data_IF_844380531811
#
_entry.id   IF_844380531811
#
_cell.length_a   1.000
_cell.length_b   1.000
_cell.length_c   1.000
_cell.angle_alpha   90.00
_cell.angle_beta   90.00
_cell.angle_gamma   90.00
#
_symmetry.space_group_name_H-M   'P 1'
#
loop_
_entity.id
_entity.type
_entity.pdbx_description
1 polymer ?
#
# COMPACT_ATOMS: atom_id res chain seq x y z
N UNK A 1 35.04 14.07 44.66
CA UNK A 1 35.49 12.89 43.72
C UNK A 1 34.31 12.66 43.53
N UNK A 2 34.69 12.38 42.31
CA UNK A 2 34.34 11.48 40.81
C UNK A 2 32.12 11.36 40.32
N UNK A 3 32.02 12.08 39.85
CA UNK A 3 30.70 11.49 39.12
C UNK A 3 30.56 10.00 38.68
N UNK A 4 29.61 9.35 38.59
CA UNK A 4 28.79 7.89 38.53
C UNK A 4 28.21 8.30 36.88
N UNK A 5 28.65 8.08 36.13
CA UNK A 5 27.88 8.24 34.56
C UNK A 5 27.76 6.61 33.95
N UNK A 6 25.89 6.63 34.10
CA UNK A 6 25.46 4.87 33.33
C UNK A 6 25.31 4.94 32.17
N UNK A 7 26.14 4.23 31.45
CA UNK A 7 26.33 4.35 30.03
C UNK A 7 25.41 3.14 29.94
N UNK A 8 24.87 3.34 28.75
CA UNK A 8 23.75 2.77 27.47
C UNK A 8 24.48 1.50 27.17
N UNK A 9 23.89 0.45 27.88
CA UNK A 9 23.93 -0.73 27.03
C UNK A 9 23.41 -1.82 25.91
N UNK A 10 23.96 -1.30 24.86
CA UNK A 10 24.12 -1.78 23.18
C UNK A 10 23.44 -3.35 23.21
N UNK A 11 22.21 -3.82 22.64
CA UNK A 11 21.46 -4.95 22.33
C UNK A 11 22.17 -5.66 21.34
N UNK A 12 23.88 -6.06 21.28
CA UNK A 12 24.32 -7.18 20.51
C UNK A 12 24.90 -8.38 21.29
N UNK A 13 23.75 -8.53 22.03
CA UNK A 13 24.18 -9.70 22.72
C UNK A 13 24.20 -11.20 21.69
N UNK A 14 25.24 -11.72 21.68
CA UNK A 14 25.88 -12.97 21.29
C UNK A 14 25.45 -14.42 20.43
N UNK A 15 26.07 -14.47 19.05
CA UNK A 15 26.47 -15.05 18.20
C UNK A 15 26.83 -16.15 18.67
N UNK A 16 26.19 -17.35 18.88
CA UNK A 16 27.02 -18.60 19.13
C UNK A 16 28.52 -18.95 18.31
N UNK A 17 30.08 -18.79 19.10
CA UNK A 17 31.27 -18.89 18.72
C UNK A 17 31.27 -20.07 17.70
N UNK A 18 30.67 -21.19 17.40
CA UNK A 18 30.04 -21.62 16.04
C UNK A 18 29.91 -21.26 15.00
N UNK A 19 28.75 -20.43 14.97
CA UNK A 19 28.19 -20.07 14.11
C UNK A 19 28.76 -18.74 13.39
N UNK A 20 29.43 -17.88 14.09
CA UNK A 20 30.27 -16.85 14.44
C UNK A 20 31.63 -17.77 13.20
N UNK A 21 32.26 -18.68 13.39
CA UNK A 21 33.34 -19.22 12.78
C UNK A 21 32.73 -20.06 11.25
N UNK A 22 31.81 -20.43 11.55
CA UNK A 22 31.12 -21.24 9.89
C UNK A 22 30.60 -19.66 9.24
N UNK A 23 30.38 -18.75 9.59
CA UNK A 23 30.17 -17.31 8.71
C UNK A 23 31.75 -16.79 8.26
N UNK A 24 32.28 -17.15 8.90
CA UNK A 24 33.56 -15.95 8.90
C UNK A 24 34.52 -17.28 7.38
N UNK A 25 34.85 -18.38 8.04
CA UNK A 25 34.51 -19.73 6.70
C UNK A 25 34.17 -19.60 5.58
N UNK A 26 32.67 -19.39 5.66
CA UNK A 26 32.08 -18.78 4.34
C UNK A 26 32.09 -17.95 3.57
N UNK A 27 32.44 -16.29 3.91
CA UNK A 27 33.25 -15.66 3.55
C UNK A 27 34.44 -15.60 2.85
N UNK A 28 35.65 -16.03 3.90
CA UNK A 28 36.83 -16.69 2.88
C UNK A 28 36.73 -17.26 2.05
N UNK A 29 35.64 -18.68 1.71
CA UNK A 29 35.73 -19.04 0.67
C UNK A 29 35.26 -18.46 -0.34
N UNK A 30 34.13 -17.46 -0.44
CA UNK A 30 34.02 -16.74 -1.47
C UNK A 30 34.71 -15.75 -2.09
N UNK A 31 35.52 -15.22 -0.81
CA UNK A 31 36.61 -13.86 -1.41
C UNK A 31 38.05 -15.32 -2.19
N UNK A 32 38.45 -16.41 -1.84
CA UNK A 32 38.89 -17.49 -2.39
C UNK A 32 38.41 -17.33 -3.73
N UNK A 33 37.17 -17.75 -4.01
CA UNK A 33 36.44 -18.07 -5.42
C UNK A 33 36.29 -16.65 -5.89
N UNK A 34 36.51 -15.73 -5.79
CA UNK A 34 36.66 -14.38 -6.15
C UNK A 34 38.08 -14.00 -6.72
N UNK A 35 38.65 -13.98 -5.77
CA UNK A 35 40.11 -14.05 -6.35
C UNK A 35 40.50 -14.86 -7.09
N UNK A 36 40.45 -16.56 -7.14
CA UNK A 36 40.51 -17.33 -8.09
C UNK A 36 40.16 -16.97 -9.69
N UNK A 37 38.63 -16.35 -9.67
CA UNK A 37 38.26 -16.07 -11.03
C UNK A 37 38.50 -14.77 -11.61
N UNK A 38 39.50 -14.04 -10.70
CA UNK A 38 40.02 -12.84 -10.93
C UNK A 38 41.14 -13.20 -11.25
N UNK A 39 42.05 -14.01 -10.74
CA UNK A 39 43.54 -14.54 -11.28
C UNK A 39 42.66 -15.58 -12.71
N UNK A 40 42.31 -15.96 -12.77
CA UNK A 40 41.70 -17.25 -13.76
C UNK A 40 41.62 -15.72 -15.11
N UNK A 41 40.55 -15.04 -15.46
CA UNK A 41 40.46 -14.13 -15.82
C UNK A 41 42.12 -13.28 -16.53
N UNK A 42 42.51 -13.08 -15.33
CA UNK A 42 44.09 -12.05 -15.86
C UNK A 42 45.00 -13.52 -16.89
N UNK A 43 45.11 -14.31 -15.95
CA UNK A 43 45.85 -15.79 -16.90
C UNK A 43 45.36 -15.72 -18.21
N UNK A 44 44.24 -15.56 -18.56
CA UNK A 44 43.41 -16.20 -19.82
C UNK A 44 43.64 -17.71 -20.31
N UNK A 45 43.71 -18.56 -19.19
CA UNK A 45 44.06 -20.10 -19.08
C UNK A 45 43.34 -20.74 -19.22
N UNK A 46 42.09 -20.81 -20.13
CA UNK A 46 41.28 -21.96 -19.76
C UNK A 46 41.72 -23.25 -21.12
N UNK A 47 42.15 -24.54 -20.15
CA UNK A 47 42.12 -25.74 -21.04
C UNK A 47 40.95 -26.12 -21.62
N UNK A 48 40.78 -26.81 -22.65
CA UNK A 48 39.15 -27.42 -23.06
C UNK A 48 39.89 -28.56 -23.02
N UNK A 49 39.16 -29.58 -22.55
CA UNK A 49 38.84 -31.09 -22.88
C UNK A 49 37.16 -31.34 -23.26
N UNK A 50 36.95 -32.06 -23.99
CA UNK A 50 36.09 -32.32 -24.78
C UNK A 50 35.21 -31.78 -25.56
N UNK A 51 34.90 -31.56 -26.62
CA UNK A 51 34.26 -32.38 -27.63
C UNK A 51 33.14 -32.27 -28.05
N UNK A 52 32.39 -30.77 -28.05
CA UNK A 52 31.85 -30.60 -28.94
C UNK A 52 31.34 -29.09 -29.57
N UNK A 53 31.42 -29.30 -30.84
CA UNK A 53 31.38 -27.80 -31.14
C UNK A 53 30.09 -27.23 -31.85
N UNK A 54 29.99 -26.18 -30.77
CA UNK A 54 28.54 -25.52 -31.28
C UNK A 54 29.35 -24.42 -31.94
N UNK A 55 29.33 -23.99 -33.39
CA UNK A 55 29.89 -22.52 -33.78
C UNK A 55 28.72 -21.56 -33.42
N UNK A 56 29.12 -20.43 -32.69
CA UNK A 56 28.52 -19.50 -32.45
C UNK A 56 28.62 -18.56 -33.73
N UNK A 57 26.75 -18.25 -34.24
CA UNK A 57 27.16 -17.39 -35.43
C UNK A 57 28.11 -15.57 -35.34
N UNK A 58 28.47 -15.19 -36.19
CA UNK A 58 29.38 -14.32 -36.25
C UNK A 58 28.86 -12.89 -35.37
N UNK A 59 27.48 -12.61 -35.23
CA UNK A 59 26.58 -11.73 -34.30
C UNK A 59 26.61 -11.63 -33.10
N UNK A 60 27.51 -12.40 -32.47
CA UNK A 60 28.01 -12.90 -31.05
C UNK A 60 29.60 -12.69 -30.96
N UNK A 61 30.50 -11.80 -31.23
CA UNK A 61 31.58 -11.69 -31.34
C UNK A 61 31.23 -9.61 -31.03
N UNK A 62 31.96 -9.93 -29.36
CA UNK A 62 31.84 -8.38 -29.05
C UNK A 62 33.27 -7.88 -29.60
N UNK A 63 33.31 -6.83 -30.19
CA UNK A 63 34.76 -6.45 -30.18
C UNK A 63 35.15 -5.87 -29.18
N UNK A 64 36.42 -5.96 -28.39
CA UNK A 64 36.90 -5.77 -27.54
C UNK A 64 37.56 -4.19 -27.81
N UNK A 65 36.77 -3.44 -27.60
CA UNK A 65 37.09 -1.93 -27.25
C UNK A 65 37.21 -1.24 -26.16
N UNK A 66 38.54 -0.86 -26.13
CA UNK A 66 39.26 -0.75 -25.43
C UNK A 66 38.72 0.53 -24.69
N UNK A 67 38.98 0.34 -23.09
CA UNK A 67 37.78 1.69 -22.26
C UNK A 67 37.89 2.91 -22.47
N UNK A 68 36.83 3.17 -22.58
CA UNK A 68 37.00 4.79 -22.34
C UNK A 68 35.68 5.57 -21.17
N UNK A 69 36.34 6.07 -20.27
CA UNK A 69 35.55 7.26 -19.34
C UNK A 69 34.51 6.55 -18.91
N UNK A 70 34.42 5.57 -17.56
CA UNK A 70 33.45 5.46 -16.94
C UNK A 70 33.52 6.83 -15.67
N UNK A 71 33.35 8.28 -15.90
CA UNK A 71 33.37 9.40 -15.28
C UNK A 71 31.60 10.46 -15.81
N UNK A 72 31.32 10.24 -16.89
CA UNK A 72 30.12 11.03 -17.86
C UNK A 72 28.82 10.52 -17.07
N UNK A 73 27.94 11.39 -15.63
CA UNK A 73 27.09 11.04 -15.10
C UNK A 73 26.02 11.17 -16.53
N UNK A 74 24.89 10.59 -16.38
CA UNK A 74 23.88 10.04 -17.18
C UNK A 74 23.47 11.64 -17.54
N UNK A 75 23.06 11.79 -18.59
CA UNK A 75 22.38 12.70 -19.03
C UNK A 75 20.99 13.15 -18.55
N UNK A 76 20.81 14.06 -17.65
CA UNK A 76 19.68 14.95 -17.35
C UNK A 76 18.34 15.14 -18.05
N UNK A 77 18.74 15.25 -19.66
CA UNK A 77 17.93 15.58 -20.29
C UNK A 77 17.20 14.51 -21.35
N UNK A 78 18.65 13.10 -21.44
CA UNK A 78 18.00 12.10 -21.80
C UNK A 78 17.11 11.29 -20.68
N UNK A 79 17.44 11.22 -19.31
CA UNK A 79 16.24 10.50 -18.49
C UNK A 79 14.80 11.10 -18.49
N UNK A 80 14.97 12.69 -18.88
CA UNK A 80 13.33 13.52 -18.97
C UNK A 80 12.44 12.81 -20.05
N UNK A 81 13.76 12.57 -21.56
CA UNK A 81 12.93 12.58 -22.71
C UNK A 81 12.32 10.81 -22.76
N UNK A 82 13.35 10.19 -21.93
CA UNK A 82 12.78 8.67 -21.77
C UNK A 82 11.68 8.77 -21.20
N UNK A 83 11.26 8.72 -19.73
CA UNK A 83 10.50 9.16 -18.66
C UNK A 83 9.00 9.43 -19.45
N UNK A 84 9.56 10.82 -20.70
CA UNK A 84 8.18 11.09 -21.41
C UNK A 84 7.54 10.22 -22.29
N UNK A 85 8.49 9.46 -23.05
CA UNK A 85 7.72 8.66 -24.20
C UNK A 85 7.76 7.17 -23.44
N UNK A 86 8.15 7.15 -22.26
CA UNK A 86 8.13 5.63 -22.09
C UNK A 86 7.21 4.50 -21.71
N UNK A 87 6.19 4.99 -21.96
CA UNK A 87 4.87 4.47 -22.06
C UNK A 87 4.61 4.46 -23.18
N UNK A 88 4.90 4.67 -24.26
CA UNK A 88 4.40 4.85 -25.77
C UNK A 88 5.63 4.10 -26.59
N UNK A 89 7.32 3.74 -26.45
CA UNK A 89 7.81 3.27 -26.33
C UNK A 89 7.73 2.00 -26.93
N UNK A 90 8.23 1.28 -28.12
CA UNK A 90 8.02 0.02 -28.57
C UNK A 90 9.05 -0.94 -27.74
N UNK A 91 8.83 -2.48 -28.01
CA UNK A 91 10.24 -3.45 -27.38
C UNK A 91 11.40 -2.68 -27.91
N UNK A 92 11.34 -2.52 -29.48
CA UNK A 92 12.51 -2.58 -29.96
C UNK A 92 13.37 -1.20 -29.27
N UNK A 93 12.63 -0.40 -28.90
CA UNK A 93 13.24 1.19 -28.49
C UNK A 93 14.15 0.79 -27.13
N UNK A 94 12.96 -0.04 -26.45
CA UNK A 94 13.41 -0.37 -25.01
C UNK A 94 14.43 -0.77 -24.78
N UNK A 95 14.79 -2.01 -25.83
CA UNK A 95 15.89 -2.82 -25.54
C UNK A 95 17.30 -1.88 -26.08
N UNK A 96 16.94 -1.28 -26.50
CA UNK A 96 18.07 -0.56 -27.46
C UNK A 96 18.36 0.70 -25.81
N UNK A 97 17.56 1.17 -25.38
CA UNK A 97 17.81 1.54 -24.33
C UNK A 97 18.67 1.28 -23.63
N UNK A 98 18.09 -0.39 -23.00
CA UNK A 98 18.73 -1.27 -22.26
C UNK A 98 19.89 -1.76 -22.69
N UNK A 99 20.45 -1.70 -23.62
CA UNK A 99 21.58 -2.07 -23.92
C UNK A 99 22.61 -0.98 -23.98
N UNK A 100 22.26 -0.17 -24.05
CA UNK A 100 22.84 1.34 -23.88
C UNK A 100 23.49 1.83 -22.66
N UNK A 101 22.51 1.12 -21.13
CA UNK A 101 22.66 1.09 -20.17
C UNK A 101 23.31 0.10 -19.31
N UNK A 102 23.74 -1.32 -20.74
CA UNK A 102 24.07 -2.28 -19.84
C UNK A 102 23.37 -3.38 -19.15
N UNK A 103 22.32 -3.08 -19.37
CA UNK A 103 21.18 -4.05 -18.59
C UNK A 103 20.37 -4.75 -19.82
N UNK A 104 20.29 -6.20 -19.38
CA UNK A 104 19.34 -7.03 -19.73
C UNK A 104 18.26 -6.55 -21.06
N UNK A 105 18.64 -6.96 -22.36
CA UNK A 105 17.40 -6.48 -23.13
C UNK A 105 16.42 -7.74 -23.82
N UNK A 106 16.04 -8.82 -22.13
CA UNK A 106 15.72 -9.73 -22.78
C UNK A 106 14.14 -9.27 -21.84
N UNK A 107 13.51 -10.29 -22.19
CA UNK A 107 11.48 -10.23 -21.76
C UNK A 107 10.68 -8.99 -22.73
N UNK A 108 9.41 -9.39 -21.75
CA UNK A 108 8.20 -8.86 -22.53
C UNK A 108 8.71 -7.48 -22.08
N UNK A 109 7.62 -6.74 -23.52
CA UNK A 109 7.84 -5.19 -23.25
C UNK A 109 7.09 -4.46 -21.63
N UNK A 110 6.33 -4.83 -20.90
CA UNK A 110 6.44 -4.92 -19.48
C UNK A 110 7.53 -5.29 -18.99
N UNK A 111 8.46 -6.44 -19.04
CA UNK A 111 9.48 -6.44 -18.18
C UNK A 111 10.87 -5.05 -18.65
N UNK A 112 10.65 -4.97 -19.92
CA UNK A 112 11.80 -4.18 -20.63
C UNK A 112 11.43 -2.55 -19.73
N UNK A 113 10.21 -1.99 -19.54
CA UNK A 113 10.04 -0.91 -19.16
C UNK A 113 10.37 -0.83 -17.95
N UNK A 114 9.63 -1.52 -16.90
CA UNK A 114 10.18 -1.92 -15.57
C UNK A 114 11.84 -1.82 -15.36
N UNK A 115 12.15 -2.14 -16.24
CA UNK A 115 14.07 -2.58 -15.55
C UNK A 115 14.05 -1.37 -16.41
N UNK A 116 14.12 -0.37 -17.20
CA UNK A 116 14.30 1.38 -17.68
C UNK A 116 13.80 1.87 -16.18
N UNK A 117 12.40 2.21 -16.08
CA UNK A 117 12.04 2.33 -14.58
C UNK A 117 12.98 2.80 -13.80
N UNK A 118 13.42 1.05 -13.08
CA UNK A 118 13.91 0.81 -11.77
C UNK A 118 15.23 1.41 -12.25
N UNK A 119 16.04 1.30 -13.30
CA UNK A 119 17.53 1.64 -13.37
C UNK A 119 17.65 3.33 -13.58
N UNK A 120 16.66 4.39 -14.18
CA UNK A 120 16.63 5.46 -14.26
C UNK A 120 15.79 6.14 -12.76
N UNK A 121 15.67 5.76 -11.72
CA UNK A 121 14.52 5.56 -10.72
C UNK A 121 15.57 6.89 -9.65
N UNK A 122 16.72 6.29 -9.57
CA UNK A 122 17.47 7.91 -8.85
C UNK A 122 17.95 8.78 -9.43
N UNK A 123 18.43 9.14 -10.73
CA UNK A 123 18.26 9.53 -11.59
C UNK A 123 17.37 10.88 -11.88
N UNK A 124 15.89 9.98 -11.99
CA UNK A 124 14.86 10.78 -12.48
C UNK A 124 14.28 11.30 -11.46
N UNK A 125 14.89 11.10 -10.33
CA UNK A 125 14.45 11.85 -8.83
C UNK A 125 15.10 13.06 -8.53
N UNK A 126 16.77 12.76 -9.19
CA UNK A 126 17.27 13.32 -8.69
C UNK A 126 17.20 15.06 -9.78
N UNK A 127 16.55 14.80 -10.76
CA UNK A 127 16.13 15.53 -12.16
C UNK A 127 15.02 16.54 -11.16
N UNK A 128 14.08 15.59 -10.42
CA UNK A 128 13.22 16.54 -9.44
C UNK A 128 13.77 17.33 -8.77
N UNK A 129 15.21 17.14 -8.13
CA UNK A 129 15.81 17.74 -6.84
C UNK A 129 16.66 18.83 -7.94
N UNK A 130 16.95 18.79 -8.73
CA UNK A 130 18.14 20.11 -9.19
C UNK A 130 16.89 21.41 -9.90
N UNK A 131 15.68 20.93 -10.33
CA UNK A 131 14.93 21.98 -9.97
C UNK A 131 14.47 22.37 -8.69
N UNK A 132 14.98 22.08 -7.58
CA UNK A 132 14.82 22.11 -5.96
C UNK A 132 14.64 23.48 -5.34
N UNK A 133 15.79 24.59 -6.17
CA UNK A 133 16.30 26.32 -5.84
C UNK A 133 14.59 26.60 -5.79
N UNK A 134 14.05 26.04 -6.94
CA UNK A 134 12.78 26.88 -7.14
C UNK A 134 11.33 26.21 -6.50
N UNK A 135 12.07 25.04 -6.11
CA UNK A 135 10.95 23.87 -5.70
C UNK A 135 11.01 24.00 -3.75
N UNK A 136 11.52 24.98 -3.30
CA UNK A 136 10.89 25.42 -1.64
C UNK A 136 9.55 25.73 -1.89
N UNK A 137 9.26 26.50 -3.15
CA UNK A 137 7.49 26.35 -3.45
C UNK A 137 6.97 25.10 -3.38
N UNK A 138 7.91 24.16 -4.11
CA UNK A 138 7.02 23.03 -4.53
C UNK A 138 7.01 21.39 -4.08
N UNK A 139 7.19 21.45 -2.13
CA UNK A 139 7.36 21.17 -1.27
C UNK A 139 5.56 21.06 -1.13
N UNK A 140 4.87 21.64 -1.67
CA UNK A 140 3.37 21.80 -1.72
C UNK A 140 2.68 20.69 -3.06
N UNK A 141 3.68 20.13 -3.49
CA UNK A 141 3.18 19.58 -4.89
C UNK A 141 3.51 17.54 -5.02
N UNK A 142 3.04 17.59 -3.17
CA UNK A 142 2.24 15.62 -3.28
C UNK A 142 1.49 16.06 -2.44
N UNK A 143 0.62 17.05 -1.97
CA UNK A 143 -1.07 16.91 -1.71
C UNK A 143 -2.28 16.96 -2.64
N UNK A 144 -2.75 15.68 -2.60
CA UNK A 144 -4.26 15.60 -3.06
C UNK A 144 -4.98 17.01 -3.14
N UNK A 145 -5.72 17.42 -3.94
CA UNK A 145 -6.50 17.98 -4.26
C UNK A 145 -7.87 17.98 -3.37
N UNK A 146 -7.84 16.71 -3.10
CA UNK A 146 -9.28 16.51 -2.48
C UNK A 146 -9.00 15.18 -1.41
N UNK A 147 -9.63 14.84 -0.24
CA UNK A 147 -9.72 14.17 0.43
C UNK A 147 -11.58 13.20 0.56
N UNK A 148 -11.69 11.87 0.03
CA UNK A 148 -12.85 11.39 0.51
C UNK A 148 -12.31 10.44 1.50
N UNK A 149 -13.43 11.26 2.79
CA UNK A 149 -13.20 10.20 4.11
C UNK A 149 -14.32 9.49 3.54
N UNK A 150 -13.92 8.03 4.05
CA UNK A 150 -15.29 6.92 4.02
C UNK A 150 -15.10 5.91 5.44
N UNK A 151 -16.27 5.28 5.70
CA UNK A 151 -16.23 4.70 6.94
C UNK A 151 -17.71 3.73 6.53
N UNK A 152 -17.59 1.97 6.20
CA UNK A 152 -18.36 1.79 5.92
C UNK A 152 -18.72 0.60 6.76
N UNK A 153 -20.44 0.71 6.80
CA UNK A 153 -21.04 0.30 8.17
C UNK A 153 -21.46 -1.26 6.86
N UNK A 154 -21.01 -2.51 7.64
CA UNK A 154 -21.47 -3.80 7.09
C UNK A 154 -22.37 -4.83 8.25
N UNK A 155 -23.11 -5.63 7.55
CA UNK A 155 -23.96 -6.77 8.57
C UNK A 155 -22.78 -7.37 9.74
N UNK A 156 -23.56 -7.51 10.52
CA UNK A 156 -22.88 -7.94 11.66
C UNK A 156 -23.78 -8.68 12.76
N UNK A 157 -22.91 -9.61 13.47
CA UNK A 157 -23.83 -10.34 14.68
C UNK A 157 -23.07 -10.36 15.83
N UNK A 158 -23.95 -10.43 17.38
CA UNK A 158 -23.23 -10.71 17.93
C UNK A 158 -22.28 -11.39 18.90
N UNK A 159 -22.54 -12.50 18.05
CA UNK A 159 -21.02 -13.79 17.66
C UNK A 159 -19.75 -12.91 17.44
N UNK A 160 -19.02 -12.23 17.84
CA UNK A 160 -17.83 -11.36 17.43
C UNK A 160 -17.12 -11.95 16.62
N UNK A 161 -17.12 -13.29 17.22
CA UNK A 161 -15.45 -14.23 16.61
C UNK A 161 -15.64 -14.98 15.23
N UNK A 162 -16.86 -15.39 14.57
CA UNK A 162 -17.53 -15.74 13.55
C UNK A 162 -16.43 -15.73 12.40
N UNK A 163 -15.59 -16.27 12.11
CA UNK A 163 -14.67 -15.95 10.99
C UNK A 163 -15.07 -16.30 9.53
N UNK A 164 -16.37 -16.95 9.26
CA UNK A 164 -16.93 -17.51 8.12
C UNK A 164 -18.35 -16.37 8.05
N UNK A 165 -18.53 -15.34 9.07
CA UNK A 165 -19.56 -14.48 9.09
C UNK A 165 -19.12 -13.73 7.71
N UNK A 166 -20.06 -13.70 6.54
CA UNK A 166 -20.17 -13.28 5.15
C UNK A 166 -20.66 -11.49 5.78
N UNK A 167 -20.00 -10.80 6.23
CA UNK A 167 -20.00 -9.40 6.52
C UNK A 167 -20.29 -8.75 4.87
N UNK A 168 -21.43 -7.62 4.90
CA UNK A 168 -21.88 -6.99 3.52
C UNK A 168 -21.95 -5.85 3.75
N UNK A 169 -21.80 -4.74 2.84
CA UNK A 169 -22.04 -3.48 2.55
C UNK A 169 -23.40 -3.03 2.99
N UNK A 170 -23.98 -2.31 4.27
CA UNK A 170 -25.34 -1.96 4.36
C UNK A 170 -25.36 -0.29 4.65
N UNK A 171 -24.23 0.54 4.73
CA UNK A 171 -23.67 1.99 4.73
C UNK A 171 -22.90 2.19 3.24
N UNK A 172 -22.65 3.19 2.81
CA UNK A 172 -21.64 3.39 1.92
C UNK A 172 -21.56 5.26 2.23
N UNK A 173 -21.12 5.64 3.12
CA UNK A 173 -20.71 7.08 3.12
C UNK A 173 -19.31 7.68 2.86
N UNK A 174 -19.59 9.07 2.20
CA UNK A 174 -18.25 9.61 1.52
C UNK A 174 -18.40 11.10 2.03
N UNK A 175 -17.34 11.63 2.74
CA UNK A 175 -17.17 13.27 2.70
C UNK A 175 -16.20 13.34 2.36
N UNK A 176 -16.44 14.91 1.34
CA UNK A 176 -15.25 15.54 0.47
C UNK A 176 -14.42 16.47 1.16
N UNK A 177 -13.12 16.57 1.33
CA UNK A 177 -12.89 17.43 1.97
C UNK A 177 -12.28 18.20 1.08
N UNK A 178 -11.83 19.57 0.88
CA UNK A 178 -10.97 20.25 -0.19
C UNK A 178 -9.77 20.87 0.82
N UNK A 179 -8.38 20.58 0.07
CA UNK A 179 -6.92 20.29 0.65
C UNK A 179 -6.64 21.66 0.78
N UNK A 180 -6.91 22.64 -0.24
CA UNK A 180 -6.86 24.00 -0.55
C UNK A 180 -7.24 25.01 1.37
N UNK A 181 -8.09 24.82 1.93
CA UNK A 181 -9.22 25.19 3.10
C UNK A 181 -8.82 24.40 4.24
N UNK A 182 -9.01 23.10 3.93
CA UNK A 182 -8.88 21.93 4.92
C UNK A 182 -10.34 21.84 5.63
N UNK A 183 -11.55 21.67 4.65
CA UNK A 183 -12.81 22.38 5.21
C UNK A 183 -13.61 21.20 4.34
N UNK A 184 -14.83 20.73 4.94
CA UNK A 184 -15.82 19.61 4.54
C UNK A 184 -16.83 20.50 3.35
N UNK A 185 -16.79 20.08 2.05
CA UNK A 185 -17.53 20.74 1.04
C UNK A 185 -18.27 19.89 0.62
N UNK A 186 -18.41 18.78 0.82
CA UNK A 186 -19.70 17.82 0.37
C UNK A 186 -19.60 16.78 1.30
N UNK A 187 -20.87 15.55 1.19
CA UNK A 187 -21.03 14.54 1.96
C UNK A 187 -21.68 13.89 0.70
N UNK A 188 -21.86 12.31 0.37
CA UNK A 188 -22.54 11.84 0.47
C UNK A 188 -23.02 10.27 1.19
N UNK A 189 -24.05 9.86 0.43
CA UNK A 189 -24.25 8.72 1.64
C UNK A 189 -26.14 7.93 1.30
N UNK A 190 -25.43 6.22 0.88
CA UNK A 190 -26.43 5.61 0.68
C UNK A 190 -26.73 4.34 1.15
N UNK A 191 -27.82 3.92 1.80
CA UNK A 191 -27.53 2.45 2.35
C UNK A 191 -27.09 1.49 1.08
N UNK A 192 -27.10 0.31 1.18
CA UNK A 192 -27.07 -1.11 0.14
C UNK A 192 -27.56 -1.80 1.26
N UNK A 193 -28.45 -2.62 0.28
CA UNK A 193 -29.57 -3.72 0.36
C UNK A 193 -28.54 -5.35 0.38
N UNK A 194 -28.37 -5.94 1.57
CA UNK A 194 -27.24 -7.20 1.54
C UNK A 194 -28.38 -8.09 0.85
N UNK A 195 -27.83 -9.42 0.32
CA UNK A 195 -28.06 -10.62 -0.78
C UNK A 195 -27.88 -11.38 -0.09
N UNK A 196 -26.86 -11.93 0.82
CA UNK A 196 -26.24 -12.99 1.33
C UNK A 196 -27.23 -13.27 2.64
N UNK A 197 -26.91 -12.03 3.51
CA UNK A 197 -27.79 -11.72 4.96
C UNK A 197 -28.65 -10.65 4.64
N UNK A 198 -29.54 -11.07 4.07
CA UNK A 198 -30.62 -9.73 3.63
C UNK A 198 -31.51 -9.51 4.89
N UNK A 199 -31.79 -10.13 5.94
CA UNK A 199 -32.18 -9.87 7.43
C UNK A 199 -30.98 -9.42 8.45
N UNK A 200 -31.34 -8.22 8.18
CA UNK A 200 -30.13 -7.57 9.54
C UNK A 200 -30.35 -8.00 10.91
N UNK A 201 -29.58 -8.08 11.53
CA UNK A 201 -29.64 -8.72 13.21
C UNK A 201 -29.88 -7.69 14.21
N UNK A 202 -30.99 -8.02 14.95
CA UNK A 202 -31.02 -6.84 16.25
C UNK A 202 -29.67 -6.30 16.82
N UNK A 203 -28.64 -6.99 17.23
CA UNK A 203 -26.62 -6.53 17.20
C UNK A 203 -26.77 -5.78 16.08
N UNK A 204 -26.75 -5.72 15.01
CA UNK A 204 -26.59 -5.05 13.98
C UNK A 204 -27.17 -3.68 13.93
N UNK A 205 -28.29 -3.26 13.86
CA UNK A 205 -29.17 -2.48 14.17
C UNK A 205 -28.88 -1.78 15.16
N UNK A 206 -28.80 -2.50 16.27
CA UNK A 206 -28.14 -1.41 17.80
C UNK A 206 -26.86 -0.79 17.28
N UNK A 207 -26.39 -1.55 17.20
CA UNK A 207 -25.04 -1.15 16.62
C UNK A 207 -24.84 0.20 15.79
N UNK A 208 -25.28 -0.15 14.78
CA UNK A 208 -25.43 0.95 13.20
C UNK A 208 -26.23 1.65 13.51
N UNK A 209 -27.31 1.52 14.06
CA UNK A 209 -28.49 2.55 14.10
C UNK A 209 -29.63 2.33 12.39
N UNK A 210 -29.12 1.44 11.68
CA UNK A 210 -29.62 1.02 10.75
C UNK A 210 -30.46 -0.02 10.58
N UNK A 211 -32.23 0.28 10.21
CA UNK A 211 -33.25 -0.71 10.15
C UNK A 211 -33.74 -1.39 8.95
N UNK A 212 -33.98 -2.51 9.46
CA UNK A 212 -34.11 -3.34 7.96
C UNK A 212 -35.57 -2.67 7.16
N UNK A 213 -35.73 -1.17 7.54
CA UNK A 213 -36.48 -0.61 6.11
C UNK A 213 -35.63 -0.09 5.47
N UNK A 214 -34.70 0.53 5.98
CA UNK A 214 -33.30 1.54 4.96
C UNK A 214 -33.11 0.34 4.17
N UNK A 215 -32.21 -0.76 4.65
CA UNK A 215 -31.73 -1.71 3.63
C UNK A 215 -32.66 -2.74 3.15
N UNK A 216 -34.06 -2.53 2.95
CA UNK A 216 -35.05 -3.02 1.95
C UNK A 216 -35.03 -1.89 1.27
N UNK A 217 -35.14 -0.71 1.33
CA UNK A 217 -35.45 0.30 0.56
C UNK A 217 -33.96 0.57 -0.43
N UNK A 218 -33.04 0.37 -0.41
CA UNK A 218 -31.70 0.20 -0.69
C UNK A 218 -31.44 -0.02 -1.39
N UNK A 219 -30.33 0.17 -2.80
CA UNK A 219 -30.06 -0.42 -4.01
C UNK A 219 -29.14 -1.43 -3.65
N UNK A 220 -28.35 -2.22 -4.68
CA UNK A 220 -27.62 -3.39 -4.22
C UNK A 220 -26.37 -2.53 -4.73
N UNK A 221 -25.45 -3.47 -3.84
CA UNK A 221 -24.26 -2.71 -4.02
C UNK A 221 -23.50 -2.09 -5.54
N UNK A 222 -23.59 -2.48 -6.44
CA UNK A 222 -23.28 -2.02 -7.89
C UNK A 222 -23.70 -0.94 -7.95
N UNK A 223 -25.11 -0.75 -7.68
CA UNK A 223 -25.50 0.53 -8.07
C UNK A 223 -25.47 1.77 -6.99
N UNK A 224 -25.11 1.11 -5.56
CA UNK A 224 -24.87 2.49 -4.76
C UNK A 224 -23.38 2.96 -5.14
N UNK A 225 -22.53 1.75 -5.28
CA UNK A 225 -21.47 2.34 -6.16
C UNK A 225 -21.22 3.50 -7.50
N UNK A 226 -21.92 2.90 -8.23
CA UNK A 226 -22.55 3.66 -9.38
C UNK A 226 -22.62 5.50 -9.03
N UNK A 227 -23.36 5.34 -7.65
CA UNK A 227 -23.77 6.75 -7.30
C UNK A 227 -22.67 7.43 -6.66
N UNK A 228 -21.76 6.68 -6.13
CA UNK A 228 -20.97 7.15 -5.32
C UNK A 228 -19.80 7.49 -6.42
N UNK A 229 -19.58 6.86 -7.79
CA UNK A 229 -18.82 7.44 -8.70
C UNK A 229 -18.95 8.27 -8.76
N UNK A 230 -20.69 8.20 -9.43
CA UNK A 230 -21.45 9.82 -9.62
C UNK A 230 -21.00 10.91 -8.83
N UNK A 231 -21.39 10.84 -7.68
CA UNK A 231 -20.66 11.85 -7.12
C UNK A 231 -19.37 12.36 -7.19
N UNK A 232 -18.47 11.50 -7.10
CA UNK A 232 -16.80 11.82 -7.08
C UNK A 232 -16.79 12.39 -8.41
N UNK A 233 -17.80 12.23 -9.63
CA UNK A 233 -17.38 12.55 -10.92
C UNK A 233 -17.95 14.39 -11.13
N UNK A 234 -18.92 14.50 -10.59
CA UNK A 234 -19.31 15.91 -10.61
C UNK A 234 -18.74 16.96 -9.22
N UNK A 235 -17.47 16.17 -8.91
CA UNK A 235 -16.59 16.91 -8.05
C UNK A 235 -15.65 16.82 -8.78
N UNK A 236 -15.30 16.59 -10.45
CA UNK A 236 -13.79 16.38 -11.23
C UNK A 236 -12.90 15.41 -11.18
N UNK A 237 -13.48 14.72 -10.32
CA UNK A 237 -12.30 13.34 -9.85
C UNK A 237 -11.56 12.40 -10.60
N UNK A 238 -12.82 12.12 -11.14
CA UNK A 238 -13.12 10.72 -12.36
C UNK A 238 -12.84 11.14 -13.96
N UNK A 239 -11.69 12.25 -14.02
CA UNK A 239 -12.07 12.56 -15.21
C UNK A 239 -10.27 12.63 -15.46
N UNK A 240 -9.30 13.35 -16.70
CA UNK A 240 -8.63 13.44 -17.50
C UNK A 240 -7.74 14.60 -16.49
N UNK A 241 -8.62 15.62 -15.44
CA UNK A 241 -8.07 16.83 -15.09
C UNK A 241 -7.03 15.96 -14.26
N UNK A 242 -6.02 16.98 -14.31
CA UNK A 242 -4.35 16.16 -13.53
C UNK A 242 -4.48 16.95 -12.34
N UNK A 243 -4.99 18.10 -11.91
CA UNK A 243 -5.64 18.92 -10.62
C UNK A 243 -6.44 18.44 -9.95
N UNK A 244 -7.20 17.69 -10.12
CA UNK A 244 -8.38 16.69 -9.58
C UNK A 244 -7.98 15.27 -8.72
N UNK A 245 -6.79 15.55 -8.46
CA UNK A 245 -6.49 14.68 -7.60
C UNK A 245 -6.93 14.29 -6.37
N UNK A 246 -7.42 12.68 -5.36
CA UNK A 246 -7.53 12.35 -4.33
C UNK A 246 -7.02 11.86 -4.23
N UNK A 247 -7.16 11.55 -2.07
CA UNK A 247 -7.31 10.22 -1.64
C UNK A 247 -8.47 9.73 -0.68
N UNK A 248 -8.53 8.21 -0.29
CA UNK A 248 -9.09 7.85 0.21
C UNK A 248 -8.95 7.73 1.65
N UNK A 249 -9.82 7.75 2.72
CA UNK A 249 -9.32 8.19 3.73
C UNK A 249 -10.12 7.38 4.79
N UNK A 250 -9.51 6.72 6.20
CA UNK A 250 -10.12 5.42 6.90
C UNK A 250 -9.51 5.82 7.97
N UNK A 251 -10.58 5.47 8.75
CA UNK A 251 -10.00 5.39 10.45
C UNK A 251 -9.28 4.17 10.96
N UNK A 252 -8.74 3.06 9.69
CA UNK A 252 -8.38 1.67 10.00
C UNK A 252 -8.14 1.37 8.72
N UNK A 253 -7.60 0.09 8.83
CA UNK A 253 -7.92 -0.67 6.91
C UNK A 253 -8.74 -1.76 7.26
N UNK A 254 -10.28 -1.45 7.45
CA UNK A 254 -10.92 -2.66 7.62
C UNK A 254 -11.77 -2.23 6.72
N UNK A 255 -12.46 -0.78 6.22
CA UNK A 255 -13.26 -0.51 4.73
C UNK A 255 -12.76 -1.13 3.85
N UNK A 256 -11.63 -0.50 3.60
CA UNK A 256 -10.87 -0.78 1.87
C UNK A 256 -10.68 -2.80 2.27
N UNK A 257 -9.60 -3.07 3.13
CA UNK A 257 -9.07 -4.36 3.29
C UNK A 257 -10.33 -5.47 3.14
N UNK A 258 -11.24 -5.24 4.18
CA UNK A 258 -12.36 -6.23 4.09
C UNK A 258 -13.45 -5.65 3.88
N UNK A 259 -14.68 -4.69 3.37
CA UNK A 259 -15.54 -4.70 3.71
C UNK A 259 -15.53 -4.17 1.62
N UNK A 260 -15.03 -3.15 1.62
CA UNK A 260 -14.78 -3.09 -0.20
C UNK A 260 -14.52 -3.79 -1.00
N UNK A 261 -13.39 -4.78 -0.58
CA UNK A 261 -13.00 -6.16 -0.91
C UNK A 261 -14.18 -7.03 -1.18
N UNK A 262 -14.57 -7.53 -0.38
CA UNK A 262 -16.05 -8.09 -0.17
C UNK A 262 -17.11 -7.95 -0.90
N UNK A 263 -17.83 -6.96 -0.96
CA UNK A 263 -18.36 -6.58 -1.55
C UNK A 263 -18.04 -6.85 -3.32
N UNK A 264 -17.23 -6.24 -3.76
CA UNK A 264 -16.59 -6.25 -5.02
C UNK A 264 -16.47 -7.63 -5.18
N UNK A 265 -15.85 -8.42 -4.61
CA UNK A 265 -15.62 -10.04 -4.77
C UNK A 265 -17.29 -11.09 -5.29
N UNK A 266 -18.00 -10.55 -4.26
CA UNK A 266 -19.57 -11.14 -4.16
C UNK A 266 -20.06 -10.88 -5.22
N UNK A 267 -19.95 -9.68 -5.93
CA UNK A 267 -20.73 -9.11 -7.44
C UNK A 267 -20.02 -9.61 -8.48
N UNK A 268 -18.72 -10.17 -8.32
CA UNK A 268 -17.44 -9.98 -9.15
C UNK A 268 -17.21 -8.98 -10.15
N UNK A 269 -16.93 -8.05 -9.41
CA UNK A 269 -16.36 -6.97 -9.83
C UNK A 269 -14.96 -6.11 -9.69
N UNK A 270 -14.47 -5.35 -10.36
CA UNK A 270 -12.72 -5.41 -9.86
C UNK A 270 -12.84 -4.02 -9.21
N UNK A 271 -12.28 -4.28 -7.83
CA UNK A 271 -12.01 -2.60 -7.17
C UNK A 271 -11.05 -1.88 -7.90
N UNK A 272 -11.68 -1.05 -8.24
CA UNK A 272 -10.61 0.66 -9.22
C UNK A 272 -9.51 0.54 -8.60
N UNK A 273 -8.34 0.84 -9.53
CA UNK A 273 -6.67 0.61 -8.63
C UNK A 273 -6.76 2.26 -7.98
N UNK A 274 -7.83 3.45 -8.01
CA UNK A 274 -7.19 4.35 -6.57
C UNK A 274 -7.73 3.79 -5.93
N UNK A 275 -9.27 3.30 -5.05
CA UNK A 275 -9.51 2.70 -4.07
C UNK A 275 -8.77 1.61 -3.47
N UNK A 276 -7.55 0.79 -4.23
CA UNK A 276 -6.55 -0.22 -3.63
C UNK A 276 -5.70 0.53 -2.69
N UNK A 277 -5.58 2.13 -2.52
CA UNK A 277 -4.40 3.19 -1.87
C UNK A 277 -5.03 3.85 -1.09
N UNK A 278 -4.98 4.27 0.37
CA UNK A 278 -5.96 5.18 1.04
C UNK A 278 -4.71 5.44 2.33
N UNK A 279 -5.18 6.53 2.55
CA UNK A 279 -4.72 7.28 4.14
C UNK A 279 -5.36 6.78 5.63
N UNK A 280 -4.72 5.75 6.36
CA UNK A 280 -5.26 5.12 7.14
C UNK A 280 -4.72 6.48 8.50
N UNK A 281 -5.46 7.01 8.83
CA UNK A 281 -5.69 8.55 9.45
C UNK A 281 -4.96 8.24 11.41
N UNK A 282 -5.92 6.64 11.58
CA UNK A 282 -5.33 6.75 12.84
C UNK A 282 -3.84 5.89 12.85
N UNK A 283 -3.07 5.43 12.23
CA UNK A 283 -1.72 5.39 11.88
C UNK A 283 -0.86 6.71 11.84
N UNK A 284 -1.49 7.49 11.36
CA UNK A 284 -0.66 9.24 11.15
C UNK A 284 -0.66 9.57 12.76
N UNK A 285 -1.88 9.71 12.75
CA UNK A 285 -2.44 10.15 14.75
C UNK A 285 -1.11 9.35 15.67
N UNK A 286 -1.41 7.83 15.13
CA UNK A 286 -0.81 7.46 16.23
C UNK A 286 0.87 7.40 16.23
N UNK A 287 1.48 7.50 15.03
CA UNK A 287 2.75 8.32 14.82
C UNK A 287 3.33 9.66 15.49
N UNK A 288 2.25 10.91 15.57
CA UNK A 288 2.77 11.48 16.43
C UNK A 288 3.36 11.76 17.23
N UNK A 289 3.17 10.57 17.99
CA UNK A 289 4.56 10.62 19.51
C UNK A 289 3.85 9.07 20.33
N UNK A 290 4.47 9.15 21.49
CA UNK A 290 3.86 8.01 22.49
C UNK A 290 2.85 8.34 23.17
N UNK A 291 2.18 9.81 23.87
CA UNK A 291 1.32 10.37 23.73
C UNK A 291 -0.10 10.25 23.26
N UNK A 292 0.06 10.03 21.73
CA UNK A 292 -0.82 9.64 20.63
C UNK A 292 -1.23 8.03 20.26
N UNK A 293 -0.67 7.44 21.47
CA UNK A 293 -0.84 5.94 21.02
C UNK A 293 -2.01 5.59 21.74
N UNK A 294 -2.74 4.70 21.02
CA UNK A 294 -4.19 4.22 21.62
C UNK A 294 -4.26 3.29 22.33
N UNK A 295 -3.67 3.14 23.42
CA UNK A 295 -3.08 1.98 24.03
C UNK A 295 -4.13 1.34 25.17
N UNK A 296 -5.12 2.19 25.42
CA UNK A 296 -6.51 1.25 26.15
C UNK A 296 -7.44 0.80 25.06
N UNK A 297 -7.48 -0.94 25.18
CA UNK A 297 -8.51 -1.54 24.51
C UNK A 297 -9.77 -1.77 25.11
N UNK A 298 -10.70 -2.27 25.13
CA UNK A 298 -11.88 -2.09 25.90
C UNK A 298 -12.98 -1.36 26.83
N UNK A 299 -12.27 -0.45 26.66
CA UNK A 299 -12.98 0.76 27.62
C UNK A 299 -14.63 1.30 26.69
N UNK A 300 -14.66 0.37 25.99
CA UNK A 300 -16.03 0.95 25.16
C UNK A 300 -15.88 2.16 24.01
N UNK A 301 -14.88 2.66 23.87
CA UNK A 301 -14.44 3.69 23.47
C UNK A 301 -14.14 3.17 21.83
N UNK A 302 -14.51 3.67 20.86
CA UNK A 302 -14.06 4.22 19.42
C UNK A 302 -12.71 4.46 19.09
N UNK A 303 -12.10 4.27 18.06
CA UNK A 303 -10.72 4.64 17.92
C UNK A 303 -10.83 6.42 17.18
N UNK A 304 -12.26 6.81 16.60
CA UNK A 304 -12.37 7.96 16.41
C UNK A 304 -12.32 8.25 17.65
N UNK A 305 -13.41 8.43 18.05
CA UNK A 305 -13.74 9.01 19.61
C UNK A 305 -12.28 9.06 20.30
N UNK A 306 -11.54 8.36 20.49
CA UNK A 306 -10.13 8.68 21.04
C UNK A 306 -9.48 9.49 20.67
N UNK A 307 -9.88 9.68 19.11
CA UNK A 307 -8.50 10.80 18.61
C UNK A 307 -8.98 12.00 18.57
N UNK A 308 -10.00 12.25 18.74
CA UNK A 308 -10.97 13.04 18.61
C UNK A 308 -10.98 14.15 19.88
N UNK A 309 -10.73 13.33 21.02
CA UNK A 309 -10.97 13.67 22.72
C UNK A 309 -8.96 14.05 22.52
N UNK A 310 -7.95 13.33 22.02
CA UNK A 310 -6.95 13.79 21.76
C UNK A 310 -6.37 15.39 20.87
N UNK A 311 -7.32 15.51 20.24
CA UNK A 311 -6.92 16.45 19.33
C UNK A 311 -8.13 17.72 19.23
N UNK A 312 -8.78 17.75 20.32
CA UNK A 312 -9.55 18.92 21.15
C UNK A 312 -11.11 18.81 19.95
N UNK A 313 -11.40 17.46 19.40
CA UNK A 313 -12.43 17.70 18.16
C UNK A 313 -13.41 17.33 18.90
N UNK A 314 -14.75 17.75 18.68
CA UNK A 314 -15.94 17.52 19.55
C UNK A 314 -16.46 16.79 18.31
N UNK A 315 -16.97 15.65 18.36
CA UNK A 315 -17.47 14.73 18.04
C UNK A 315 -19.11 15.15 17.29
N UNK A 316 -19.26 14.78 16.04
CA UNK A 316 -20.89 14.89 15.43
C UNK A 316 -21.62 13.62 15.26
N UNK A 317 -22.22 13.36 15.87
CA UNK A 317 -23.42 12.16 15.95
C UNK A 317 -23.16 11.33 16.75
N UNK A 318 -23.38 10.09 16.27
CA UNK A 318 -23.52 8.86 17.25
C UNK A 318 -22.41 8.10 16.52
N UNK A 319 -21.40 7.18 17.50
CA UNK A 319 -20.71 6.37 16.87
C UNK A 319 -21.46 4.67 16.26
N UNK A 320 -20.49 4.60 15.44
CA UNK A 320 -21.33 3.72 14.18
C UNK A 320 -22.85 4.42 13.51
N UNK A 321 -22.50 5.55 13.03
CA UNK A 321 -23.35 5.62 12.20
C UNK A 321 -22.15 6.06 10.64
N UNK A 322 -22.03 5.34 10.26
CA UNK A 322 -21.42 5.40 8.87
C UNK A 322 -20.78 7.13 8.48
N UNK A 323 -22.07 7.62 8.14
CA UNK A 323 -21.87 8.95 7.85
C UNK A 323 -21.45 9.92 8.70
N UNK A 324 -21.69 9.69 10.23
CA UNK A 324 -20.83 10.83 11.47
C UNK A 324 -19.56 10.18 11.13
N UNK A 325 -19.26 9.06 11.55
CA UNK A 325 -18.11 8.80 11.54
C UNK A 325 -17.04 9.09 10.45
N UNK A 326 -17.81 8.85 9.37
CA UNK A 326 -16.82 9.40 8.21
C UNK A 326 -16.80 10.99 8.33
N UNK A 327 -17.80 12.17 8.88
CA UNK A 327 -17.02 13.14 9.27
C UNK A 327 -16.63 13.69 10.15
N UNK A 328 -15.97 12.86 11.29
CA UNK A 328 -15.30 12.31 12.24
C UNK A 328 -13.67 12.19 11.99
N UNK A 329 -13.73 11.31 10.93
CA UNK A 329 -12.45 11.25 10.43
C UNK A 329 -11.78 11.69 9.56
N UNK A 330 -12.70 12.77 8.61
CA UNK A 330 -12.81 14.10 8.05
C UNK A 330 -11.94 15.27 8.72
N UNK A 331 -12.93 14.98 9.73
CA UNK A 331 -12.18 16.18 10.67
C UNK A 331 -10.70 15.93 11.44
N UNK A 332 -10.40 14.81 11.73
CA UNK A 332 -9.38 14.40 12.52
C UNK A 332 -8.20 14.71 11.16
N UNK A 333 -8.33 13.91 9.74
CA UNK A 333 -7.52 14.37 9.23
C UNK A 333 -7.33 15.71 9.20
N UNK A 334 -8.10 16.79 8.50
CA UNK A 334 -8.26 18.47 8.66
C UNK A 334 -7.20 19.15 10.10
N UNK A 335 -7.39 18.05 11.27
CA UNK A 335 -6.83 18.41 12.31
C UNK A 335 -5.25 17.93 12.58
N UNK A 336 -5.20 17.05 12.07
CA UNK A 336 -3.69 16.71 11.85
C UNK A 336 -2.49 17.39 10.87
N UNK A 337 -2.96 17.94 9.94
CA UNK A 337 -3.02 19.07 9.33
C UNK A 337 -2.69 20.42 9.39
N UNK A 338 -3.48 20.82 9.96
CA UNK A 338 -4.12 22.18 10.15
C UNK A 338 -3.28 22.80 11.80
N UNK A 339 -3.35 21.57 12.42
CA UNK A 339 -3.19 21.88 14.25
C UNK A 339 -1.74 20.86 14.14
N UNK A 340 -1.50 19.97 13.82
CA UNK A 340 -0.46 19.25 14.16
C UNK A 340 0.82 19.76 13.19
N UNK A 341 0.34 20.48 11.94
CA UNK A 341 1.28 20.45 10.51
C UNK A 341 1.69 19.09 10.18
N UNK A 342 1.40 18.05 9.98
CA UNK A 342 1.43 17.13 9.63
C UNK A 342 1.15 16.53 8.19
N UNK A 343 2.06 16.24 7.62
CA UNK A 343 1.62 15.67 6.02
C UNK A 343 0.80 14.37 5.67
N UNK A 344 -0.04 14.46 5.52
CA UNK A 344 -0.97 13.33 5.21
C UNK A 344 -0.54 12.50 4.16
N UNK A 345 -0.44 11.42 3.59
CA UNK A 345 -0.20 10.83 2.54
C UNK A 345 -0.57 9.23 2.39
N UNK A 346 -0.56 8.66 1.39
CA UNK A 346 -1.11 7.15 1.15
C UNK A 346 0.42 6.17 2.32
N UNK A 347 -0.74 5.72 3.22
CA UNK A 347 -0.34 4.90 4.15
C UNK A 347 -0.23 3.50 4.14
N UNK A 348 -1.18 2.91 3.19
CA UNK A 348 -1.44 1.34 3.21
C UNK A 348 -2.51 1.51 1.77
N UNK A 349 -1.88 0.18 1.18
CA UNK A 349 -2.53 -0.21 0.29
C UNK A 349 -2.86 -1.87 -0.07
N UNK A 350 -3.51 -2.41 -0.60
CA UNK A 350 -3.98 -3.61 -0.78
C UNK A 350 -3.37 -4.29 -2.29
N UNK A 351 -2.51 -5.41 -2.60
CA UNK A 351 -2.52 -6.16 -2.92
C UNK A 351 -2.44 -7.57 -3.44
N UNK A 352 -3.19 -7.71 -4.49
CA UNK A 352 -3.34 -9.32 -4.97
C UNK A 352 -2.45 -10.06 -4.40
N UNK A 353 -2.74 -10.84 -4.03
CA UNK A 353 -2.02 -12.33 -3.79
C UNK A 353 -1.82 -13.06 -4.94
N UNK A 354 -0.56 -13.47 -5.01
CA UNK A 354 0.08 -14.82 -6.14
C UNK A 354 -1.00 -16.00 -5.83
N UNK A 355 -1.39 -16.68 -7.10
CA UNK A 355 -2.11 -18.00 -6.08
C UNK A 355 -3.08 -18.09 -5.85
N UNK A 356 -3.68 -17.27 -5.20
CA UNK A 356 -5.43 -16.79 -5.06
C UNK A 356 -6.37 -16.40 -5.65
N UNK A 357 -7.14 -17.50 -5.42
CA UNK A 357 -8.93 -16.80 -6.88
C UNK A 357 -9.38 -15.75 -6.17
N UNK A 358 -9.87 -14.81 -7.89
CA UNK A 358 -10.39 -13.50 -7.45
C UNK A 358 -11.59 -13.93 -7.03
N UNK A 359 -12.22 -14.97 -5.99
CA UNK A 359 -13.35 -14.91 -5.44
C UNK A 359 -13.40 -14.76 -4.20
N UNK A 360 -14.76 -14.84 -3.38
CA UNK A 360 -14.73 -15.08 -2.21
C UNK A 360 -13.75 -16.16 -1.72
N UNK A 361 -13.59 -16.03 -0.35
CA UNK A 361 -13.17 -17.22 0.34
C UNK A 361 -14.31 -18.40 0.45
N UNK A 362 -14.02 -19.99 0.50
CA UNK A 362 -15.26 -20.74 0.89
C UNK A 362 -14.75 -20.85 2.23
N UNK A 363 -15.81 -21.25 3.15
CA UNK A 363 -16.62 -21.30 4.64
C UNK A 363 -14.73 -21.79 5.33
N UNK A 364 -14.27 -21.75 5.90
CA UNK A 364 -13.30 -22.55 7.36
C UNK A 364 -14.17 -23.83 7.48
N UNK A 365 -13.20 -24.53 7.13
CA UNK A 365 -13.52 -25.43 8.22
C UNK A 365 -12.81 -25.89 9.45
N UNK A 366 -13.62 -26.75 10.89
CA UNK A 366 -13.29 -26.28 11.86
C UNK A 366 -11.65 -26.48 12.26
N UNK A 367 -11.08 -27.06 10.88
CA UNK A 367 -9.85 -27.91 11.75
C UNK A 367 -8.36 -26.39 11.16
N UNK A 368 -9.71 -25.33 10.18
CA UNK A 368 -8.86 -24.28 9.65
C UNK A 368 -9.29 -22.97 11.24
N UNK A 369 -10.55 -23.84 11.88
CA UNK A 369 -10.79 -22.44 12.73
C UNK A 369 -9.75 -23.30 13.84
N UNK A 370 -9.58 -23.90 14.12
CA UNK A 370 -8.72 -24.43 15.50
C UNK A 370 -7.58 -24.00 15.00
N UNK A 371 -6.79 -24.06 14.07
CA UNK A 371 -5.42 -23.60 13.55
C UNK A 371 -5.45 -22.32 13.72
N UNK A 372 -6.34 -21.36 13.25
CA UNK A 372 -6.53 -20.08 13.49
C UNK A 372 -6.20 -19.70 14.72
N UNK A 373 -7.58 -19.90 15.73
CA UNK A 373 -7.41 -19.72 17.26
C UNK A 373 -6.08 -20.18 17.70
N UNK A 374 -5.48 -20.97 17.77
CA UNK A 374 -4.13 -21.54 18.34
C UNK A 374 -3.22 -20.10 17.83
N UNK A 375 -3.21 -19.90 16.58
CA UNK A 375 -2.28 -18.72 16.22
C UNK A 375 -2.89 -17.39 16.89
N UNK A 376 -4.26 -17.16 17.05
CA UNK A 376 -4.15 -16.15 17.74
C UNK A 376 -4.28 -15.89 19.39
N UNK A 377 -4.03 -17.47 19.93
CA UNK A 377 -4.02 -17.54 21.46
C UNK A 377 -2.24 -17.71 21.62
N UNK A 378 -1.42 -17.96 20.70
CA UNK A 378 0.35 -17.72 20.79
C UNK A 378 0.82 -16.98 20.60
N UNK A 379 0.42 -15.38 20.15
CA UNK A 379 1.24 -14.67 19.92
C UNK A 379 1.34 -13.16 21.33
N UNK A 380 2.05 -13.65 22.03
CA UNK A 380 2.59 -13.39 23.65
C UNK A 380 3.20 -11.93 22.92
N UNK A 381 2.74 -10.32 22.08
CA UNK A 381 3.03 -9.32 22.09
C UNK A 381 2.30 -8.76 21.07
N UNK A 382 2.07 -7.19 21.90
CA UNK A 382 1.45 -6.18 20.81
C UNK A 382 1.15 -6.34 19.61
N UNK A 383 -0.23 -7.41 19.44
CA UNK A 383 -1.45 -7.00 18.78
C UNK A 383 -2.39 -8.35 18.68
N UNK A 384 -3.49 -8.62 19.48
CA UNK A 384 -4.11 -10.09 19.31
C UNK A 384 -4.64 -10.00 18.03
N UNK A 385 -4.46 -10.58 16.72
CA UNK A 385 -5.88 -10.07 15.47
C UNK A 385 -6.59 -10.84 16.07
N UNK A 386 -7.92 -9.44 16.11
CA UNK A 386 -9.58 -10.02 16.15
C UNK A 386 -9.95 -10.51 14.88
N UNK A 387 -10.90 -11.57 14.64
CA UNK A 387 -11.31 -12.36 14.14
C UNK A 387 -11.71 -11.43 12.31
N UNK A 388 -11.72 -10.67 12.44
CA UNK A 388 -11.69 -9.49 11.62
C UNK A 388 -10.74 -9.38 10.49
N UNK A 389 -9.19 -9.88 11.23
CA UNK A 389 -7.93 -9.58 10.55
C UNK A 389 -7.94 -11.08 10.02
N UNK A 390 -8.36 -12.21 10.80
CA UNK A 390 -7.93 -14.00 10.19
C UNK A 390 -9.08 -13.28 9.14
N UNK A 391 -10.33 -13.36 8.93
CA UNK A 391 -10.77 -13.35 8.26
C UNK A 391 -10.83 -12.31 6.73
N UNK A 392 -9.94 -11.56 7.13
CA UNK A 392 -9.23 -10.33 5.66
C UNK A 392 -8.39 -11.21 5.47
N UNK A 393 -7.57 -11.95 5.49
CA UNK A 393 -6.39 -12.58 5.83
C UNK A 393 -6.13 -14.19 4.42
N UNK A 394 -8.21 -14.38 4.77
CA UNK A 394 -8.70 -15.21 3.15
C UNK A 394 -8.82 -14.82 2.21
N UNK A 395 -9.30 -13.08 2.76
CA UNK A 395 -8.90 -12.77 0.93
C UNK A 395 -8.39 -12.52 0.06
N UNK A 396 -8.48 -12.43 -1.20
CA UNK A 396 -7.46 -12.45 -2.33
C UNK A 396 -5.97 -11.07 -2.65
N UNK A 397 -6.62 -10.05 -1.77
CA UNK A 397 -5.97 -8.73 -1.45
C UNK A 397 -5.49 -8.76 -0.41
N UNK A 398 -4.26 -8.76 0.10
CA UNK A 398 -3.85 -8.49 1.25
C UNK A 398 -2.89 -6.89 1.78
N UNK A 399 -3.15 -6.45 2.64
CA UNK A 399 -2.69 -5.16 3.14
C UNK A 399 -0.77 -5.24 3.46
N UNK A 400 -0.79 -3.86 2.72
CA UNK A 400 1.16 -3.36 2.63
C UNK A 400 0.79 -1.99 3.54
N UNK A 401 1.74 -2.35 4.03
CA UNK A 401 2.36 -0.96 4.82
C UNK A 401 2.71 -0.20 2.98
N UNK A 402 2.94 1.48 3.01
CA UNK A 402 3.66 2.12 2.26
C UNK A 402 4.33 2.79 3.01
N UNK A 403 5.76 3.23 2.79
CA UNK A 403 6.22 4.30 3.49
C UNK A 403 6.25 5.34 2.51
N UNK A 404 6.90 6.38 3.19
CA UNK A 404 7.09 7.50 3.15
C UNK A 404 8.00 8.07 1.63
N UNK A 405 8.91 6.72 1.50
CA UNK A 405 9.71 7.10 0.53
C UNK A 405 8.91 6.55 -0.95
N UNK A 406 8.31 5.56 -0.08
CA UNK A 406 7.24 4.61 -1.77
C UNK A 406 6.51 5.72 -2.07
N UNK A 407 5.77 6.58 -1.15
CA UNK A 407 4.66 7.89 -1.40
C UNK A 407 5.33 8.57 -2.36
N UNK A 408 6.25 9.18 -1.76
CA UNK A 408 7.10 9.96 -2.44
C UNK A 408 7.86 9.90 -3.98
N UNK A 409 8.05 8.55 -4.25
CA UNK A 409 8.52 7.78 -5.41
C UNK A 409 7.28 7.95 -5.55
N UNK A 410 6.13 7.62 -5.74
CA UNK A 410 5.14 6.99 -6.54
C UNK A 410 5.09 5.65 -6.62
N UNK A 411 6.02 4.92 -6.49
CA UNK A 411 6.39 3.39 -6.37
C UNK A 411 4.64 2.50 -5.51
N UNK A 412 4.09 3.33 -4.77
CA UNK A 412 3.42 2.72 -4.08
C UNK A 412 1.89 2.62 -4.97
N UNK A 413 2.07 3.23 -6.61
CA UNK A 413 1.38 2.80 -7.95
C UNK A 413 1.68 1.59 -8.52
N UNK A 414 2.64 1.43 -8.38
CA UNK A 414 3.15 0.30 -9.21
C UNK A 414 2.32 -1.30 -9.04
N UNK A 415 1.59 -2.05 -9.36
CA UNK A 415 0.68 -3.18 -9.14
C UNK A 415 1.36 -3.88 -9.98
N UNK A 416 1.91 -4.88 -9.97
CA UNK A 416 2.45 -6.18 -10.32
C UNK A 416 1.13 -6.72 -11.12
N UNK A 417 0.02 -7.26 -10.13
CA UNK A 417 -1.00 -7.71 -10.47
C UNK A 417 -2.13 -6.89 -11.16
N UNK A 418 -1.55 -5.68 -11.44
CA UNK A 418 -2.86 -4.91 -12.27
C UNK A 418 -2.39 -5.10 -13.88
N UNK A 419 -3.50 -5.75 -14.45
CA UNK A 419 -3.26 -5.46 -16.27
C UNK A 419 -4.21 -4.56 -16.66
N UNK A 420 -4.83 -3.72 -16.03
CA UNK A 420 -5.48 -2.74 -15.85
C UNK A 420 -4.23 -1.34 -17.10
N UNK A 421 -4.62 -1.67 -18.61
CA UNK A 421 -3.91 -0.83 -19.69
C UNK A 421 -4.35 0.64 -19.34
#
# INVERSE_FOLDING_TARGET
MTLDSGEEVSPLAKMNPRDEELLINYYDKLLKISDEVEQEIVTGSRKEEDGRRIQKPAENTLDTVLGSDRDKGIDPKKVERLFRRINEMTAVEMRTELKEIHKSPHGTTKELRFRLRQFYRKEFALLGQKRDETRSKMKNRRRFRYLVAIDIEATCEAETNDINYQHETIELPAVLVDCNTFTIIDKFRTYVRPEINPQISAFCTKLTHITQADVNAAPFFPEAWARLMEWMSRHGMMGDDKDASFAIVTDGPNDVQHFLQRSFLQYNMTIPHEFRHFVNVKRIFENQGKEYRLTTKGDGRTSISKMCEKLGIEMEGTAHEGIMDAINVAKIACALVVQKKTILYINQRIVRKRNVPLCLPEPADEAEIRTLNEQLSNRRGHQIPNSSNAAANRLPFALRNVSEEEFNTEAYWDCDSCDER
#
